data_IF_095708091506
#
_entry.id   IF_095708091506
#
_cell.length_a   1.000
_cell.length_b   1.000
_cell.length_c   1.000
_cell.angle_alpha   90.00
_cell.angle_beta   90.00
_cell.angle_gamma   90.00
#
_symmetry.space_group_name_H-M   'P 1'
#
loop_
_entity.id
_entity.type
_entity.pdbx_description
1 polymer ?
#
# COMPACT_ATOMS: atom_id res chain seq x y z
N UNK A 1 19.24 -42.09 18.73
CA UNK A 1 18.86 -43.29 18.15
C UNK A 1 17.37 -43.93 18.37
N UNK A 2 16.40 -43.61 17.61
CA UNK A 2 14.70 -44.16 18.09
C UNK A 2 14.31 -44.70 17.59
N UNK A 3 13.61 -45.70 17.98
CA UNK A 3 13.35 -47.35 17.56
C UNK A 3 11.80 -47.20 17.74
N UNK A 4 10.94 -47.41 16.92
CA UNK A 4 9.23 -47.87 17.21
C UNK A 4 8.98 -48.27 15.67
N UNK A 5 7.94 -49.04 15.47
CA UNK A 5 7.38 -49.99 14.99
C UNK A 5 5.68 -49.29 14.39
N UNK A 6 4.97 -49.62 13.28
CA UNK A 6 3.79 -49.39 12.93
C UNK A 6 3.43 -50.42 12.53
N UNK A 7 2.00 -51.03 12.49
CA UNK A 7 1.37 -51.82 11.65
C UNK A 7 0.45 -50.97 10.83
N UNK A 8 0.54 -51.22 9.44
CA UNK A 8 -0.67 -50.55 8.63
C UNK A 8 -1.46 -51.89 8.11
N UNK A 9 -2.77 -51.89 8.42
CA UNK A 9 -3.69 -53.00 8.52
C UNK A 9 -4.59 -52.97 6.76
N UNK A 10 -3.86 -53.44 5.90
CA UNK A 10 -4.22 -53.31 4.53
C UNK A 10 -5.75 -54.35 4.49
N UNK A 11 -6.87 -53.63 4.81
CA UNK A 11 -8.32 -54.40 4.34
C UNK A 11 -8.76 -54.16 2.93
N UNK A 12 -7.87 -53.62 1.79
CA UNK A 12 -8.31 -53.20 0.72
C UNK A 12 -7.09 -54.41 -0.30
N UNK A 13 -7.43 -54.69 -1.74
CA UNK A 13 -7.05 -54.84 -2.65
C UNK A 13 -6.29 -53.84 -3.21
N UNK A 14 -5.21 -52.84 -2.30
CA UNK A 14 -4.38 -51.99 -3.16
C UNK A 14 -3.01 -52.63 -2.60
N UNK A 15 -2.41 -52.27 -3.74
CA UNK A 15 -1.21 -52.70 -3.85
C UNK A 15 0.35 -51.90 -3.81
N UNK A 16 0.77 -51.37 -2.96
CA UNK A 16 1.05 -49.97 -2.96
C UNK A 16 3.02 -50.07 -3.32
N UNK A 17 3.14 -50.52 -4.40
CA UNK A 17 4.12 -51.22 -4.73
C UNK A 17 5.37 -49.83 -5.17
N UNK A 18 4.64 -48.75 -5.71
CA UNK A 18 5.74 -47.98 -6.13
C UNK A 18 5.36 -46.27 -5.44
N UNK A 19 4.77 -46.26 -4.21
CA UNK A 19 4.24 -45.31 -3.07
C UNK A 19 5.87 -44.37 -2.70
N UNK A 20 5.99 -43.40 -3.04
CA UNK A 20 6.80 -42.87 -2.57
C UNK A 20 6.33 -41.68 -1.04
N UNK A 21 7.00 -42.02 -0.05
CA UNK A 21 6.66 -40.89 1.52
C UNK A 21 7.62 -40.17 1.60
N UNK A 22 7.53 -38.55 1.22
CA UNK A 22 8.09 -37.70 1.59
C UNK A 22 8.07 -37.18 2.79
N UNK A 23 8.97 -36.40 3.67
CA UNK A 23 8.59 -35.82 5.22
C UNK A 23 9.58 -35.01 4.91
N UNK A 24 8.26 -33.57 5.38
CA UNK A 24 8.78 -32.37 5.90
C UNK A 24 9.11 -32.26 7.43
N UNK A 25 10.48 -31.33 7.80
CA UNK A 25 10.55 -31.14 8.99
C UNK A 25 10.61 -29.60 9.21
N UNK A 26 10.23 -28.70 10.04
CA UNK A 26 9.83 -27.23 10.02
C UNK A 26 11.47 -26.67 10.38
N UNK A 27 12.69 -27.21 10.80
CA UNK A 27 13.47 -26.07 11.50
C UNK A 27 15.11 -26.40 11.50
N UNK A 28 15.44 -27.59 10.46
CA UNK A 28 16.65 -27.39 9.76
C UNK A 28 16.71 -26.97 8.57
N UNK A 29 17.55 -26.12 8.18
CA UNK A 29 17.81 -25.79 6.34
C UNK A 29 18.59 -26.96 5.60
N UNK A 30 17.87 -27.98 6.08
CA UNK A 30 18.53 -29.47 5.26
C UNK A 30 17.61 -30.23 5.29
N UNK A 31 17.01 -30.55 3.74
CA UNK A 31 15.87 -31.26 3.56
C UNK A 31 16.85 -32.37 3.51
N UNK A 32 15.90 -34.03 4.14
CA UNK A 32 16.57 -35.04 4.85
C UNK A 32 15.48 -36.28 3.33
N UNK A 33 15.94 -36.66 2.64
CA UNK A 33 15.38 -37.25 0.82
C UNK A 33 15.70 -38.63 1.79
N UNK A 34 14.69 -39.21 2.36
CA UNK A 34 14.17 -40.70 2.41
C UNK A 34 13.73 -41.51 1.55
N UNK A 35 13.99 -42.64 0.35
CA UNK A 35 13.68 -43.64 -0.11
C UNK A 35 13.47 -44.88 -0.26
N UNK A 36 12.21 -45.15 -0.05
CA UNK A 36 12.36 -46.65 0.06
C UNK A 36 11.50 -47.65 -0.51
N UNK A 37 11.38 -48.97 -1.54
CA UNK A 37 10.88 -49.34 -2.30
C UNK A 37 10.25 -50.27 -1.15
N UNK A 38 9.23 -50.36 -0.57
CA UNK A 38 8.22 -51.34 -0.10
C UNK A 38 8.56 -51.62 1.69
N UNK A 39 7.35 -52.03 1.91
CA UNK A 39 7.40 -52.27 3.35
C UNK A 39 8.33 -51.62 4.59
N UNK A 40 8.37 -50.43 5.09
CA UNK A 40 9.52 -49.91 6.09
C UNK A 40 8.27 -48.85 6.73
N UNK A 41 8.37 -48.86 8.21
CA UNK A 41 8.00 -48.07 9.17
C UNK A 41 9.11 -46.79 9.52
N UNK A 42 8.71 -45.92 9.86
CA UNK A 42 9.69 -43.86 10.08
C UNK A 42 8.78 -43.81 11.23
N UNK A 43 9.98 -43.54 11.78
CA UNK A 43 9.68 -42.57 13.52
C UNK A 43 10.39 -41.32 13.61
N UNK A 44 9.74 -40.58 14.07
CA UNK A 44 10.53 -38.43 14.18
C UNK A 44 10.33 -38.80 15.66
N UNK A 45 10.93 -37.98 16.24
CA UNK A 45 10.99 -37.70 17.61
C UNK A 45 9.61 -36.60 17.69
N UNK A 46 9.45 -37.00 19.49
CA UNK A 46 7.91 -35.74 19.87
C UNK A 46 8.51 -34.72 19.56
N UNK A 47 9.26 -33.56 19.68
CA UNK A 47 9.45 -31.79 19.22
C UNK A 47 9.33 -32.09 18.30
N UNK A 48 9.33 -32.89 16.98
CA UNK A 48 8.63 -32.74 15.86
C UNK A 48 7.34 -33.19 15.00
N UNK A 49 6.75 -33.33 16.07
CA UNK A 49 5.32 -34.18 15.90
C UNK A 49 4.00 -32.76 15.16
N UNK A 50 4.29 -31.66 15.46
CA UNK A 50 3.17 -30.85 15.16
C UNK A 50 3.93 -29.67 14.18
N UNK A 51 5.15 -30.32 13.70
CA UNK A 51 6.16 -30.13 12.54
C UNK A 51 7.04 -30.58 11.34
N UNK A 52 5.86 -31.84 11.66
CA UNK A 52 6.08 -32.90 10.48
C UNK A 52 4.76 -33.03 9.12
N UNK A 53 5.04 -32.97 8.09
CA UNK A 53 4.03 -33.13 6.97
C UNK A 53 4.20 -34.19 6.07
N UNK A 54 3.25 -35.62 6.43
CA UNK A 54 3.18 -36.72 5.41
C UNK A 54 2.52 -36.70 4.45
N UNK A 55 3.47 -36.58 3.34
CA UNK A 55 2.85 -36.86 2.14
C UNK A 55 2.77 -38.04 1.30
N UNK A 56 1.59 -38.69 1.21
CA UNK A 56 1.48 -40.03 0.02
C UNK A 56 1.68 -39.09 -1.33
N UNK A 57 2.83 -39.32 -1.89
CA UNK A 57 3.21 -39.28 -3.05
C UNK A 57 2.80 -41.11 -3.65
N UNK A 58 1.34 -41.32 -4.14
CA UNK A 58 1.50 -42.11 -5.16
C UNK A 58 1.56 -41.66 -6.20
N UNK A 59 2.85 -42.14 -7.06
CA UNK A 59 2.90 -42.88 -7.69
C UNK A 59 1.93 -43.66 -7.92
N UNK A 60 0.70 -42.79 -9.30
CA UNK A 60 -0.23 -44.22 -9.29
C UNK A 60 0.62 -45.24 -10.56
N UNK A 61 1.35 -45.80 -9.96
CA UNK A 61 1.03 -47.26 -10.43
C UNK A 61 -0.27 -47.64 -11.16
N UNK A 62 -0.62 -47.57 -12.22
CA UNK A 62 -1.70 -48.14 -12.99
C UNK A 62 -2.68 -48.89 -12.78
N UNK A 63 -2.92 -48.80 -11.27
CA UNK A 63 -3.78 -50.00 -10.90
C UNK A 63 -5.05 -50.33 -11.38
N UNK A 64 -4.95 -51.15 -12.39
CA UNK A 64 -6.51 -51.41 -13.25
C UNK A 64 -6.62 -50.51 -14.27
N UNK A 65 -6.41 -50.79 -15.90
CA UNK A 65 -6.67 -50.52 -16.78
C UNK A 65 -7.84 -52.02 -16.67
N UNK A 66 -8.98 -51.57 -15.83
CA UNK A 66 -10.09 -52.48 -15.77
C UNK A 66 -10.60 -53.15 -17.21
N UNK A 67 -10.16 -52.75 -18.37
CA UNK A 67 -10.63 -53.29 -19.61
C UNK A 67 -9.40 -53.99 -20.53
N UNK A 68 -8.47 -54.49 -19.62
CA UNK A 68 -7.51 -55.09 -20.66
C UNK A 68 -8.12 -56.95 -20.89
N UNK A 69 -8.76 -57.36 -21.88
CA UNK A 69 -8.51 -58.94 -22.25
C UNK A 69 -7.61 -59.63 -21.39
N UNK A 70 -7.92 -60.76 -20.62
CA UNK A 70 -6.89 -61.51 -19.84
C UNK A 70 -5.44 -61.93 -21.14
N UNK A 71 -4.62 -61.12 -20.81
CA UNK A 71 -3.62 -61.26 -22.07
C UNK A 71 -2.77 -62.77 -20.57
N UNK A 72 -2.50 -63.61 -21.22
CA UNK A 72 -1.94 -64.92 -20.69
C UNK A 72 -0.16 -64.30 -20.77
N UNK A 73 0.76 -64.75 -20.20
CA UNK A 73 2.17 -64.79 -19.71
C UNK A 73 3.00 -63.67 -19.79
N UNK A 74 3.32 -63.02 -18.68
CA UNK A 74 4.98 -62.60 -18.45
C UNK A 74 5.46 -61.22 -19.39
N UNK A 75 4.55 -60.45 -19.66
CA UNK A 75 5.42 -59.41 -20.57
C UNK A 75 4.58 -57.89 -20.44
N UNK A 76 3.47 -57.13 -19.56
CA UNK A 76 2.87 -56.27 -19.65
C UNK A 76 3.70 -54.85 -20.73
N UNK A 77 3.31 -54.97 -21.76
CA UNK A 77 3.43 -53.55 -22.58
C UNK A 77 2.41 -53.62 -23.25
N UNK A 78 1.46 -52.81 -22.78
CA UNK A 78 0.01 -52.39 -23.19
C UNK A 78 0.46 -51.35 -23.94
N UNK A 79 0.47 -51.37 -25.72
CA UNK A 79 0.24 -50.10 -26.65
C UNK A 79 -1.07 -49.43 -26.43
N UNK A 80 -1.93 -49.29 -25.91
CA UNK A 80 -2.84 -48.90 -26.07
C UNK A 80 -4.00 -49.10 -24.83
N UNK A 81 -3.24 -48.38 -23.87
CA UNK A 81 -3.62 -48.42 -22.29
C UNK A 81 -3.88 -46.89 -22.68
N UNK A 82 -4.92 -45.76 -22.76
CA UNK A 82 -4.94 -44.80 -22.25
C UNK A 82 -5.74 -44.57 -20.85
N UNK A 83 -4.68 -43.93 -20.41
CA UNK A 83 -4.79 -44.00 -19.03
C UNK A 83 -6.16 -43.36 -18.92
N UNK A 84 -7.28 -42.81 -18.10
CA UNK A 84 -7.80 -42.37 -17.88
C UNK A 84 -7.57 -40.75 -17.43
N UNK A 85 -7.72 -39.32 -17.50
CA UNK A 85 -6.92 -38.07 -17.24
C UNK A 85 -7.27 -38.45 -15.42
N UNK A 86 -6.25 -38.53 -14.67
CA UNK A 86 -6.86 -37.82 -13.67
C UNK A 86 -6.83 -36.52 -13.53
N UNK A 87 -8.12 -36.48 -12.90
CA UNK A 87 -8.53 -35.12 -12.40
C UNK A 87 -7.40 -34.65 -11.55
N UNK A 88 -6.91 -33.00 -11.62
CA UNK A 88 -6.01 -32.34 -10.90
C UNK A 88 -6.64 -31.08 -9.90
N UNK A 89 -6.21 -30.72 -8.85
CA UNK A 89 -6.07 -29.73 -8.42
C UNK A 89 -5.55 -28.32 -9.20
N UNK A 90 -6.42 -27.41 -9.14
CA UNK A 90 -6.08 -25.96 -9.67
C UNK A 90 -5.92 -24.92 -8.64
N UNK A 91 -4.67 -24.64 -7.86
CA UNK A 91 -4.92 -23.99 -6.96
C UNK A 91 -4.61 -22.18 -7.30
N UNK A 92 -5.05 -21.52 -7.07
CA UNK A 92 -5.19 -20.15 -7.32
C UNK A 92 -5.29 -19.15 -6.21
N UNK A 93 -4.58 -17.89 -6.65
CA UNK A 93 -4.55 -16.42 -5.54
C UNK A 93 -5.40 -15.84 -6.53
N UNK A 94 -6.40 -15.36 -5.99
CA UNK A 94 -7.94 -14.68 -6.67
C UNK A 94 -7.10 -13.11 -6.61
N UNK A 95 -7.31 -12.73 -4.99
CA UNK A 95 -7.23 -11.45 -4.70
C UNK A 95 -6.56 -11.01 -3.22
N UNK A 96 -6.31 -9.83 -3.34
CA UNK A 96 -5.76 -9.43 -1.85
C UNK A 96 -6.27 -8.00 -1.39
N UNK A 97 -6.71 -8.27 -0.50
CA UNK A 97 -7.23 -6.81 0.08
C UNK A 97 -7.05 -6.61 2.13
N UNK A 98 -7.05 -5.16 2.35
CA UNK A 98 -6.37 -4.94 3.37
C UNK A 98 -7.78 -4.39 4.46
N UNK A 99 -7.25 -4.75 6.06
CA UNK A 99 -8.08 -3.89 6.64
C UNK A 99 -7.62 -2.94 7.59
N UNK A 100 -7.51 -1.88 7.69
CA UNK A 100 -6.57 -1.16 8.72
C UNK A 100 -5.90 0.51 8.23
N UNK A 101 -5.29 1.12 8.35
CA UNK A 101 -4.31 2.18 7.85
C UNK A 101 -3.24 1.88 7.56
N UNK A 102 -2.95 2.21 6.20
CA UNK A 102 -2.03 2.20 5.68
C UNK A 102 -1.01 3.42 5.68
N UNK A 103 -1.42 4.86 6.20
CA UNK A 103 -0.73 5.88 6.95
C UNK A 103 -0.04 5.96 8.13
N UNK A 104 -0.24 4.90 9.18
CA UNK A 104 -0.05 4.75 10.39
C UNK A 104 1.14 3.65 10.33
N UNK A 105 2.67 4.63 10.47
CA UNK A 105 3.27 3.40 10.89
C UNK A 105 3.42 2.44 11.99
N UNK A 106 3.76 1.43 12.11
CA UNK A 106 3.70 0.49 13.37
C UNK A 106 2.13 0.25 13.26
N UNK A 107 1.12 0.64 12.85
CA UNK A 107 -0.11 -0.10 13.38
C UNK A 107 -0.30 -1.83 12.29
N UNK A 108 -0.58 -2.55 13.41
CA UNK A 108 -0.68 -3.50 12.61
C UNK A 108 -2.37 -4.00 11.96
N UNK A 109 -1.92 -4.04 10.00
CA UNK A 109 -3.08 -4.36 9.74
C UNK A 109 -3.23 -5.65 9.43
N UNK A 110 -4.35 -6.09 8.97
CA UNK A 110 -4.87 -7.27 8.23
C UNK A 110 -5.47 -7.47 6.77
N UNK A 111 -4.67 -8.48 6.27
CA UNK A 111 -4.41 -8.71 5.20
C UNK A 111 -5.31 -10.23 4.94
N UNK A 112 -6.44 -9.62 3.96
CA UNK A 112 -7.18 -10.61 3.98
C UNK A 112 -7.09 -11.40 2.39
N UNK A 113 -6.24 -12.55 1.95
CA UNK A 113 -5.97 -13.26 0.78
C UNK A 113 -7.23 -14.08 0.20
N UNK A 114 -7.88 -13.94 -0.77
CA UNK A 114 -9.04 -15.07 -1.06
C UNK A 114 -7.97 -16.37 -2.03
N UNK A 115 -7.90 -17.38 -1.77
CA UNK A 115 -7.80 -18.36 -2.09
C UNK A 115 -8.19 -19.42 -3.09
N UNK A 116 -8.00 -20.28 -4.07
CA UNK A 116 -9.03 -21.38 -4.72
C UNK A 116 -8.47 -22.50 -5.43
N UNK A 117 -9.22 -23.42 -5.21
CA UNK A 117 -9.05 -24.30 -5.90
C UNK A 117 -10.21 -24.60 -7.39
N UNK A 118 -9.78 -24.59 -8.54
CA UNK A 118 -10.68 -24.30 -9.43
C UNK A 118 -10.60 -26.08 -9.99
N UNK A 119 -10.09 -26.68 -9.62
CA UNK A 119 -9.99 -28.34 -10.05
C UNK A 119 -10.59 -28.95 -9.09
N UNK A 120 -10.99 -30.07 -10.02
CA UNK A 120 -12.28 -31.48 -9.21
C UNK A 120 -11.42 -32.09 -8.10
N UNK A 121 -10.08 -31.90 -7.65
CA UNK A 121 -9.47 -32.73 -6.57
C UNK A 121 -9.20 -32.02 -4.96
N UNK A 122 -9.49 -32.64 -4.33
CA UNK A 122 -9.37 -32.06 -2.76
C UNK A 122 -7.91 -32.00 -2.62
N UNK A 123 -7.28 -30.38 -1.85
CA UNK A 123 -6.27 -30.84 -1.41
C UNK A 123 -6.41 -30.96 0.39
N UNK A 124 -5.80 -31.68 0.70
CA UNK A 124 -5.61 -31.82 1.88
C UNK A 124 -4.58 -31.07 2.88
N UNK A 125 -3.54 -30.39 2.03
CA UNK A 125 -2.97 -29.51 3.22
C UNK A 125 -1.98 -28.87 1.76
N UNK A 126 -1.92 -27.33 1.48
CA UNK A 126 -1.05 -26.85 0.45
C UNK A 126 -0.79 -25.45 1.54
N UNK A 127 0.77 -25.22 1.27
CA UNK A 127 1.13 -24.01 1.80
C UNK A 127 0.57 -22.66 1.11
N UNK A 128 0.24 -21.63 1.54
CA UNK A 128 0.28 -20.18 1.23
C UNK A 128 1.21 -19.39 2.18
N UNK A 129 1.94 -18.94 1.36
CA UNK A 129 3.13 -17.76 1.78
C UNK A 129 2.41 -16.64 1.25
N UNK A 130 2.79 -15.59 2.17
CA UNK A 130 3.14 -14.05 2.17
C UNK A 130 4.16 -13.30 2.10
N UNK A 131 4.76 -12.77 1.36
CA UNK A 131 6.31 -12.39 1.39
C UNK A 131 5.78 -10.70 1.21
N UNK A 132 6.26 -9.73 1.97
CA UNK A 132 6.31 -8.23 1.68
C UNK A 132 7.39 -7.83 1.91
N UNK A 133 8.25 -7.70 1.17
CA UNK A 133 9.71 -7.01 1.01
C UNK A 133 10.46 -8.06 1.72
N UNK A 134 10.92 -8.19 2.91
CA UNK A 134 11.74 -9.00 3.41
C UNK A 134 10.90 -10.07 4.94
N UNK A 135 9.72 -9.23 5.10
CA UNK A 135 8.35 -9.93 5.96
C UNK A 135 8.11 -11.65 5.19
N UNK A 136 8.48 -12.40 5.68
CA UNK A 136 7.57 -13.66 5.63
C UNK A 136 6.43 -13.96 6.35
N UNK A 137 5.24 -14.96 6.26
CA UNK A 137 4.65 -14.73 6.68
C UNK A 137 3.62 -16.55 6.08
N UNK A 138 3.40 -17.88 6.55
CA UNK A 138 2.36 -17.99 5.72
C UNK A 138 1.48 -19.07 6.92
N UNK A 139 0.74 -19.51 6.41
CA UNK A 139 -0.27 -21.12 6.61
C UNK A 139 -0.90 -21.90 5.52
N UNK A 140 -1.06 -23.17 6.35
CA UNK A 140 -1.43 -24.10 5.41
C UNK A 140 -3.13 -24.19 5.35
N UNK A 141 -3.21 -24.76 4.25
CA UNK A 141 -4.77 -24.79 4.01
C UNK A 141 -5.38 -26.15 3.52
N UNK A 142 -6.64 -26.55 3.52
CA UNK A 142 -7.15 -27.66 2.86
C UNK A 142 -8.37 -26.76 2.51
N UNK A 143 -8.21 -27.37 0.63
CA UNK A 143 -9.05 -26.44 -0.14
C UNK A 143 -10.08 -28.23 -0.65
N UNK A 144 -10.79 -27.67 -0.41
CA UNK A 144 -11.82 -28.54 -1.28
C UNK A 144 -12.35 -28.40 -2.95
N UNK A 145 -12.43 -29.63 -3.82
CA UNK A 145 -12.21 -29.31 -5.19
C UNK A 145 -13.98 -28.16 -5.45
N UNK A 146 -13.24 -26.95 -6.55
CA UNK A 146 -14.00 -26.01 -6.64
C UNK A 146 -14.80 -24.90 -5.33
N UNK A 147 -13.78 -24.96 -4.84
CA UNK A 147 -13.73 -24.28 -3.45
C UNK A 147 -12.83 -23.17 -3.63
N UNK A 148 -13.21 -22.41 -2.39
CA UNK A 148 -12.44 -21.21 -2.15
C UNK A 148 -12.30 -20.54 -0.59
N UNK A 149 -11.73 -20.17 -0.14
CA UNK A 149 -11.20 -19.52 1.53
C UNK A 149 -10.51 -18.62 1.51
N UNK A 150 -10.81 -17.61 2.96
CA UNK A 150 -10.47 -16.02 2.86
C UNK A 150 -9.21 -16.54 4.08
N UNK A 151 -7.81 -16.35 3.53
CA UNK A 151 -6.53 -16.22 4.98
C UNK A 151 -6.22 -14.66 5.05
N UNK A 152 -6.30 -15.12 6.46
CA UNK A 152 -6.09 -13.48 7.54
C UNK A 152 -4.28 -13.73 7.74
N UNK A 153 -3.70 -12.82 7.13
CA UNK A 153 -1.93 -12.24 8.23
C UNK A 153 -2.30 -10.79 8.09
N UNK A 154 -1.41 -10.68 9.32
CA UNK A 154 -1.04 -9.66 10.23
C UNK A 154 0.24 -8.93 9.49
N UNK A 155 0.31 -7.71 9.43
CA UNK A 155 1.55 -6.62 8.99
C UNK A 155 1.54 -5.78 9.55
N UNK A 156 2.42 -5.38 10.05
CA UNK A 156 2.69 -4.02 10.85
C UNK A 156 3.17 -3.33 9.84
N UNK A 157 2.64 -2.44 9.71
CA UNK A 157 3.01 -1.04 8.42
C UNK A 157 4.24 -0.37 8.56
N UNK A 158 5.16 -0.27 7.75
CA UNK A 158 6.07 -0.06 7.79
C UNK A 158 6.52 1.51 6.18
N UNK A 159 7.19 2.20 6.26
CA UNK A 159 6.89 3.53 5.43
C UNK A 159 7.51 3.10 4.07
N UNK A 160 7.22 3.57 2.77
CA UNK A 160 7.64 3.42 1.49
C UNK A 160 6.57 2.59 0.58
N UNK A 161 7.58 2.30 -0.25
CA UNK A 161 7.31 1.21 -1.52
C UNK A 161 7.23 0.12 -0.88
N UNK A 162 6.61 -1.12 -0.79
CA UNK A 162 6.72 -2.79 -0.62
C UNK A 162 6.23 -3.49 -1.98
N UNK A 163 6.81 -4.64 -2.15
CA UNK A 163 6.13 -5.65 -3.20
C UNK A 163 5.89 -6.60 -2.30
N UNK A 164 4.14 -7.11 -1.86
CA UNK A 164 3.01 -8.24 -1.61
C UNK A 164 3.48 -9.17 -2.85
N UNK A 165 3.71 -9.85 -2.13
CA UNK A 165 3.54 -11.47 -2.91
C UNK A 165 3.25 -12.66 -2.46
N UNK A 166 1.88 -12.84 -2.63
CA UNK A 166 1.16 -14.15 -2.08
C UNK A 166 1.16 -15.16 -3.26
N UNK A 167 2.07 -16.26 -2.03
CA UNK A 167 1.97 -17.56 -3.62
C UNK A 167 1.22 -18.80 -2.78
N UNK A 168 0.34 -19.64 -3.68
CA UNK A 168 -0.09 -21.27 -3.19
C UNK A 168 0.97 -22.23 -3.63
N UNK A 169 1.10 -23.28 -2.95
CA UNK A 169 2.20 -24.31 -3.16
C UNK A 169 3.20 -23.61 -3.74
N UNK A 170 4.18 -22.77 -3.04
CA UNK A 170 5.70 -21.98 -3.89
C UNK A 170 6.58 -23.09 -3.84
N UNK A 171 6.39 -23.91 -2.86
CA UNK A 171 7.67 -25.47 -3.33
C UNK A 171 7.32 -25.98 -4.44
N UNK A 172 5.85 -25.76 -5.06
CA UNK A 172 5.74 -26.80 -6.71
C UNK A 172 5.65 -27.83 -6.18
N UNK A 173 4.88 -28.42 -5.37
CA UNK A 173 4.93 -30.06 -4.92
C UNK A 173 3.85 -30.41 -5.64
N UNK A 174 2.81 -29.62 -5.60
CA UNK A 174 1.42 -30.63 -6.30
C UNK A 174 1.02 -30.20 -7.87
N UNK A 175 0.95 -31.68 -8.24
CA UNK A 175 0.74 -31.69 -9.70
C UNK A 175 -0.58 -30.77 -10.04
N UNK A 176 -0.56 -29.70 -10.38
CA UNK A 176 -1.83 -28.96 -10.99
C UNK A 176 -2.11 -28.68 -12.35
N UNK A 177 -3.09 -28.43 -13.08
CA UNK A 177 -3.31 -28.27 -14.10
C UNK A 177 -3.07 -26.76 -14.66
N UNK A 178 -3.16 -26.10 -13.85
CA UNK A 178 -2.52 -24.36 -13.89
C UNK A 178 -1.52 -24.11 -12.85
N UNK A 179 0.01 -23.57 -13.12
CA UNK A 179 0.64 -23.11 -11.71
C UNK A 179 0.82 -21.54 -12.49
N UNK A 180 0.41 -20.80 -13.07
CA UNK A 180 0.78 -19.40 -13.26
C UNK A 180 -0.26 -18.83 -12.43
N UNK A 181 -1.49 -19.03 -11.85
CA UNK A 181 -2.02 -18.68 -11.20
C UNK A 181 -2.30 -19.14 -9.70
N UNK A 182 -0.77 -19.45 -9.35
CA UNK A 182 -0.34 -19.45 -7.90
C UNK A 182 -0.38 -18.19 -7.40
N UNK A 183 0.47 -17.57 -8.07
CA UNK A 183 0.92 -16.48 -7.22
C UNK A 183 0.40 -15.10 -7.70
N UNK A 184 0.27 -13.92 -7.15
CA UNK A 184 -0.12 -12.93 -7.24
C UNK A 184 0.62 -11.77 -6.58
N UNK A 185 0.68 -10.76 -7.19
CA UNK A 185 2.15 -9.92 -6.55
C UNK A 185 1.13 -8.40 -6.57
N UNK A 186 1.71 -7.54 -5.77
CA UNK A 186 0.70 -6.40 -5.86
C UNK A 186 1.74 -5.55 -5.44
N UNK A 187 2.02 -4.45 -5.83
CA UNK A 187 2.72 -2.80 -5.34
C UNK A 187 1.64 -2.35 -4.25
N UNK A 188 2.18 -1.93 -3.48
CA UNK A 188 1.57 -1.35 -2.20
C UNK A 188 2.63 -0.19 -1.79
N UNK A 189 2.06 1.25 -2.01
CA UNK A 189 2.62 2.58 -1.21
C UNK A 189 2.24 2.74 0.03
N UNK A 190 2.46 3.17 0.94
CA UNK A 190 2.45 3.46 2.46
C UNK A 190 2.67 4.67 2.79
N UNK A 191 2.67 5.17 3.77
CA UNK A 191 2.93 6.95 4.12
C UNK A 191 4.58 7.24 4.14
N UNK A 192 5.03 8.00 4.09
CA UNK A 192 6.61 8.39 3.95
C UNK A 192 6.85 9.81 5.32
N UNK A 193 7.55 9.17 6.38
CA UNK A 193 7.96 10.20 7.37
C UNK A 193 8.37 11.31 6.77
N UNK A 194 8.12 12.66 7.47
CA UNK A 194 8.63 13.75 6.67
C UNK A 194 9.63 13.82 7.43
N UNK A 195 11.02 14.48 6.45
CA UNK A 195 12.15 14.95 7.01
C UNK A 195 12.48 16.60 6.11
N UNK A 196 13.69 17.02 6.79
CA UNK A 196 14.13 18.07 6.21
C UNK A 196 14.68 18.44 5.08
N UNK A 197 14.59 19.18 3.78
CA UNK A 197 14.71 19.29 2.45
C UNK A 197 14.11 17.96 1.91
N UNK A 198 13.05 17.38 2.14
CA UNK A 198 12.60 16.51 1.48
C UNK A 198 11.55 16.63 0.25
N UNK A 199 12.25 16.14 -0.87
CA UNK A 199 12.19 16.50 -2.26
C UNK A 199 10.56 15.30 -2.66
N UNK A 200 9.47 15.76 -2.75
CA UNK A 200 8.46 14.84 -3.91
C UNK A 200 8.70 15.14 -5.42
N UNK A 201 8.48 14.01 -6.17
CA UNK A 201 8.93 13.38 -7.54
C UNK A 201 7.84 12.97 -7.72
N UNK A 202 7.13 12.15 -6.99
CA UNK A 202 6.17 11.78 -7.58
C UNK A 202 4.63 11.92 -6.64
N UNK A 203 3.49 11.39 -6.79
CA UNK A 203 2.56 11.41 -5.87
C UNK A 203 3.24 11.38 -4.74
N UNK A 204 3.09 11.85 -3.54
CA UNK A 204 3.56 11.20 -1.75
C UNK A 204 2.22 11.77 -0.90
N UNK A 205 2.08 10.50 -0.44
CA UNK A 205 0.96 10.28 1.16
C UNK A 205 2.15 10.53 2.44
N UNK A 206 2.08 11.57 2.85
CA UNK A 206 2.77 11.70 4.62
C UNK A 206 2.43 10.72 5.40
N UNK A 207 3.15 10.09 6.21
CA UNK A 207 2.11 9.51 7.15
C UNK A 207 1.68 10.45 8.37
N UNK A 208 1.03 9.77 9.19
CA UNK A 208 0.28 10.81 10.33
C UNK A 208 0.80 10.79 12.07
N UNK A 209 0.91 11.91 12.31
CA UNK A 209 1.86 12.27 13.10
C UNK A 209 2.09 13.83 13.74
N UNK A 210 2.92 14.02 14.83
CA UNK A 210 3.81 15.10 14.60
C UNK A 210 4.98 15.47 14.38
N UNK A 211 5.84 15.84 13.76
CA UNK A 211 7.19 16.33 13.78
C UNK A 211 7.56 17.61 13.48
N UNK A 212 8.41 17.72 14.71
CA UNK A 212 9.15 18.53 14.96
C UNK A 212 10.61 18.47 13.99
N UNK A 213 10.22 19.52 12.78
CA UNK A 213 11.33 19.73 11.60
C UNK A 213 11.60 20.87 11.50
N UNK A 214 12.71 21.66 11.98
CA UNK A 214 13.47 22.86 11.88
C UNK A 214 13.78 23.07 9.97
N UNK A 215 13.64 23.80 9.35
CA UNK A 215 14.23 24.22 7.71
C UNK A 215 15.69 24.38 8.52
N UNK A 216 16.61 24.18 8.15
CA UNK A 216 18.31 23.86 8.03
C UNK A 216 18.40 24.58 6.78
N UNK A 217 17.84 25.08 5.97
CA UNK A 217 18.18 24.87 4.78
C UNK A 217 17.38 26.31 4.00
N UNK A 218 17.81 26.57 2.70
CA UNK A 218 16.68 27.87 2.36
C UNK A 218 15.58 27.40 1.02
N UNK A 219 15.35 25.94 1.23
CA UNK A 219 14.80 25.31 0.44
C UNK A 219 13.08 24.81 1.10
N UNK A 220 12.96 25.03 2.27
CA UNK A 220 11.80 24.66 2.77
C UNK A 220 12.11 22.85 3.39
N UNK A 221 11.10 23.03 4.47
CA UNK A 221 11.36 21.19 4.97
C UNK A 221 10.42 20.19 3.72
N UNK A 222 9.53 20.77 2.94
CA UNK A 222 9.02 20.06 2.17
C UNK A 222 9.17 20.72 0.69
N UNK A 223 9.99 20.08 -0.39
CA UNK A 223 10.25 21.00 -1.52
C UNK A 223 9.33 19.86 -2.68
N UNK A 224 8.54 20.58 -3.28
CA UNK A 224 8.23 20.66 -4.89
C UNK A 224 8.95 20.27 -5.41
N UNK A 225 9.88 19.10 -6.44
CA UNK A 225 10.20 19.42 -7.59
C UNK A 225 10.02 18.72 -8.78
N UNK A 226 8.57 18.42 -8.88
CA UNK A 226 7.93 18.02 -10.17
C UNK A 226 6.79 18.15 -10.30
N UNK A 227 6.69 18.99 -11.50
CA UNK A 227 4.88 19.22 -11.80
C UNK A 227 3.94 18.12 -12.42
N UNK A 228 2.84 18.47 -12.21
CA UNK A 228 1.66 17.46 -11.74
C UNK A 228 1.85 15.95 -10.85
N UNK A 229 1.85 16.51 -9.35
CA UNK A 229 1.85 15.67 -8.42
C UNK A 229 1.18 15.91 -7.02
N UNK A 230 1.01 15.02 -6.30
CA UNK A 230 -0.20 15.11 -5.00
C UNK A 230 0.90 14.94 -4.21
N UNK A 231 0.98 16.12 -3.02
CA UNK A 231 1.48 16.08 -1.56
C UNK A 231 0.24 16.05 -0.67
N UNK A 232 -0.26 14.67 -0.43
CA UNK A 232 -1.13 14.38 0.62
C UNK A 232 -0.63 14.53 1.96
N UNK A 233 -0.48 15.46 3.31
CA UNK A 233 -0.03 15.02 4.35
C UNK A 233 -0.82 14.05 5.47
N UNK A 234 -0.90 13.35 4.96
CA UNK A 234 -2.40 12.77 5.77
C UNK A 234 -2.80 13.10 7.23
N UNK A 235 -2.89 14.09 7.15
CA UNK A 235 -2.92 15.12 8.88
C UNK A 235 -1.73 15.22 9.56
N UNK A 236 -0.63 14.77 8.53
CA UNK A 236 0.96 14.65 9.71
C UNK A 236 0.84 16.69 9.85
N UNK A 237 1.40 16.49 11.09
CA UNK A 237 1.85 18.10 11.30
C UNK A 237 3.22 18.11 11.60
N UNK A 238 3.66 19.31 10.45
CA UNK A 238 5.02 19.66 10.15
C UNK A 238 4.96 20.90 12.00
N UNK A 239 5.60 21.14 12.55
CA UNK A 239 5.81 21.75 13.64
C UNK A 239 7.63 22.14 13.71
N UNK A 240 7.79 23.72 12.97
CA UNK A 240 8.50 24.49 13.13
C UNK A 240 9.19 24.95 14.07
N UNK A 241 10.14 26.26 13.95
CA UNK A 241 10.73 26.79 15.27
C UNK A 241 10.75 28.62 14.93
N UNK A 242 9.68 29.09 13.80
CA UNK A 242 9.44 30.58 13.54
C UNK A 242 10.57 30.09 11.89
N UNK A 243 11.31 29.50 11.67
CA UNK A 243 12.13 29.88 10.52
C UNK A 243 12.12 29.08 9.11
N UNK A 244 12.27 29.72 8.35
CA UNK A 244 12.11 28.77 6.64
C UNK A 244 10.90 28.56 6.37
N UNK A 245 10.26 27.85 5.37
CA UNK A 245 9.23 27.20 4.93
C UNK A 245 8.91 25.72 5.37
N UNK A 246 7.61 25.69 5.63
CA UNK A 246 7.14 24.21 6.26
C UNK A 246 7.12 23.83 4.72
N UNK A 247 6.16 24.09 3.51
CA UNK A 247 6.58 23.53 2.38
C UNK A 247 6.83 25.02 1.23
N UNK A 248 7.65 24.24 0.17
CA UNK A 248 8.00 25.03 -0.95
C UNK A 248 7.99 24.83 -2.40
N UNK A 249 7.44 25.36 -3.18
CA UNK A 249 7.03 25.02 -4.15
C UNK A 249 7.66 26.50 -5.45
N UNK A 250 8.45 26.60 -5.95
CA UNK A 250 9.20 27.29 -6.74
C UNK A 250 9.32 26.15 -8.63
N UNK A 251 8.89 27.12 -9.27
CA UNK A 251 8.40 26.72 -10.78
C UNK A 251 8.20 25.47 -11.06
N UNK A 252 7.40 24.85 -10.26
CA UNK A 252 6.37 24.10 -10.82
C UNK A 252 4.57 24.39 -10.74
N UNK A 253 4.22 23.18 -11.80
CA UNK A 253 2.82 23.68 -11.88
C UNK A 253 2.15 22.56 -11.82
N UNK A 254 0.67 22.84 -11.42
CA UNK A 254 -0.24 21.35 -11.45
C UNK A 254 0.01 20.20 -9.93
N UNK A 255 0.34 21.87 -9.00
CA UNK A 255 0.78 20.39 -7.99
C UNK A 255 -0.70 20.79 -6.91
N UNK A 256 -0.99 19.54 -6.08
CA UNK A 256 -2.40 19.70 -5.42
C UNK A 256 -1.55 19.42 -3.96
N UNK A 257 -1.60 20.13 -3.42
CA UNK A 257 -1.27 20.06 -1.53
C UNK A 257 -2.32 20.25 -1.06
N UNK A 258 -2.60 19.36 -0.44
CA UNK A 258 -3.67 18.64 0.64
C UNK A 258 -3.24 17.99 2.53
N UNK A 259 -3.98 18.67 2.88
CA UNK A 259 -4.50 17.96 4.52
C UNK A 259 -3.24 17.65 5.71
N UNK A 260 -2.65 18.75 5.02
CA UNK A 260 -1.60 19.35 5.96
C UNK A 260 -1.37 20.27 7.15
N UNK A 261 -1.05 19.98 8.10
CA UNK A 261 -1.00 21.02 9.57
C UNK A 261 0.19 21.48 9.79
N UNK A 262 0.78 22.79 9.42
CA UNK A 262 2.02 23.73 9.12
C UNK A 262 1.49 24.39 10.09
N UNK A 263 2.92 24.74 10.76
CA UNK A 263 2.44 25.28 12.42
C UNK A 263 4.15 25.84 12.64
N UNK A 264 4.06 26.85 13.07
CA UNK A 264 5.33 27.98 13.73
C UNK A 264 6.88 28.10 12.27
N UNK A 265 6.36 28.21 11.32
CA UNK A 265 7.35 28.73 10.09
C UNK A 265 7.27 30.17 9.64
N UNK A 266 8.17 30.90 9.21
CA UNK A 266 8.75 31.73 8.58
C UNK A 266 7.32 32.60 7.61
N UNK A 267 7.07 31.25 6.98
CA UNK A 267 5.88 31.23 5.97
C UNK A 267 5.32 29.47 6.01
N UNK A 268 4.24 28.96 6.12
CA UNK A 268 3.38 28.07 6.04
C UNK A 268 3.67 27.06 4.59
N UNK A 269 3.12 27.78 3.78
CA UNK A 269 3.70 27.59 2.05
C UNK A 269 3.24 28.20 1.06
N UNK A 270 5.02 28.85 0.57
CA UNK A 270 5.68 29.02 0.15
C UNK A 270 5.59 28.88 -1.68
N UNK A 271 4.49 29.49 -2.59
CA UNK A 271 4.28 29.18 -4.13
C UNK A 271 5.24 30.33 -5.12
N UNK A 272 6.27 30.21 -5.50
CA UNK A 272 6.72 31.06 -6.33
C UNK A 272 7.05 30.82 -8.00
N UNK A 273 6.82 31.77 -8.62
CA UNK A 273 6.84 31.63 -9.94
C UNK A 273 5.65 30.16 -10.99
N UNK A 274 5.11 30.06 -10.21
CA UNK A 274 4.09 28.61 -10.75
C UNK A 274 2.60 28.71 -10.42
N UNK A 275 2.23 28.20 -11.24
CA UNK A 275 0.81 28.01 -11.99
C UNK A 275 0.01 26.76 -11.83
N UNK A 276 -1.86 27.22 -11.81
CA UNK A 276 -2.86 26.18 -11.80
C UNK A 276 -2.37 25.24 -10.71
N UNK A 277 -1.80 25.62 -9.24
CA UNK A 277 -1.69 24.39 -8.13
C UNK A 277 -2.85 24.97 -7.46
N UNK A 278 -3.34 23.43 -6.73
CA UNK A 278 -4.54 23.01 -5.50
C UNK A 278 -3.66 23.42 -4.17
N UNK A 279 -4.41 23.78 -3.28
CA UNK A 279 -4.10 24.20 -2.04
C UNK A 279 -5.64 23.79 -1.17
N UNK A 280 -5.32 22.88 -0.46
CA UNK A 280 -6.87 22.64 -0.26
C UNK A 280 -6.89 21.38 1.18
N UNK A 281 -7.81 21.93 2.12
CA UNK A 281 -7.91 21.37 3.44
C UNK A 281 -6.59 21.40 4.15
N UNK A 282 -5.80 22.38 4.36
CA UNK A 282 -4.84 22.67 5.38
C UNK A 282 -5.21 23.15 6.03
N UNK A 283 -4.51 23.03 7.21
CA UNK A 283 -4.71 23.77 8.69
C UNK A 283 -3.19 24.33 8.84
N UNK A 284 -3.12 26.04 8.60
CA UNK A 284 -1.86 26.38 8.61
C UNK A 284 -1.56 27.49 9.64
N UNK A 285 -0.53 27.05 10.87
CA UNK A 285 -1.18 28.25 11.77
C UNK A 285 0.13 28.70 12.72
N UNK A 286 0.36 30.06 13.15
CA UNK A 286 1.54 30.25 14.37
C UNK A 286 2.71 30.79 13.23
N UNK A 287 2.08 30.87 11.93
CA UNK A 287 3.71 31.09 10.92
C UNK A 287 3.63 32.91 11.04
N UNK A 288 4.77 33.17 9.51
CA UNK A 288 4.85 34.91 9.79
C UNK A 288 3.81 35.49 8.28
N UNK A 289 3.83 34.61 7.37
CA UNK A 289 2.87 34.05 6.56
C UNK A 289 1.84 32.55 6.72
N UNK A 290 0.96 33.17 6.38
CA UNK A 290 0.33 31.68 6.24
C UNK A 290 0.24 30.87 4.50
N UNK A 291 -0.13 31.38 3.97
CA UNK A 291 0.42 30.99 2.52
C UNK A 291 0.84 32.48 1.71
N UNK A 292 2.08 32.26 1.50
CA UNK A 292 3.23 33.08 0.18
C UNK A 292 2.49 32.80 -1.15
N UNK A 293 2.10 33.53 -1.69
CA UNK A 293 2.00 33.01 -3.50
C UNK A 293 2.14 34.08 -4.26
N UNK A 294 2.57 33.90 -4.96
CA UNK A 294 3.26 34.37 -7.09
C UNK A 294 3.10 33.43 -7.59
N UNK A 295 2.05 33.53 -8.96
CA UNK A 295 1.94 32.75 -10.08
C UNK A 295 1.17 33.09 -10.75
N UNK A 296 0.42 32.42 -11.21
CA UNK A 296 -1.17 32.49 -11.83
C UNK A 296 -2.23 31.07 -11.57
N UNK A 297 -3.60 31.54 -11.90
CA UNK A 297 -4.61 30.04 -11.93
C UNK A 297 -4.37 29.60 -10.59
N UNK A 298 -3.95 29.74 -9.67
CA UNK A 298 -3.70 28.88 -8.29
C UNK A 298 -4.86 28.76 -7.80
N UNK A 299 -5.37 27.76 -7.25
CA UNK A 299 -7.06 27.58 -5.95
C UNK A 299 -6.21 27.39 -4.66
N UNK A 300 -7.22 27.75 -3.99
CA UNK A 300 -6.64 27.86 -2.45
C UNK A 300 -8.22 27.63 -1.87
N UNK A 301 -8.60 26.69 -1.38
CA UNK A 301 -9.80 26.40 -0.84
C UNK A 301 -9.99 25.34 0.07
N UNK A 302 -11.57 25.66 1.07
CA UNK A 302 -11.19 24.74 2.31
C UNK A 302 -10.37 24.78 3.22
N UNK A 303 -9.54 25.21 3.54
CA UNK A 303 -7.84 25.73 4.49
C UNK A 303 -8.66 26.39 5.76
N UNK A 304 -8.05 25.72 7.05
CA UNK A 304 -8.22 26.80 8.14
C UNK A 304 -6.78 27.71 8.24
N UNK A 305 -6.60 28.91 8.15
CA UNK A 305 -5.18 29.90 7.82
C UNK A 305 -5.51 30.51 9.13
N UNK A 306 -5.28 30.24 10.51
CA UNK A 306 -4.94 30.98 11.69
C UNK A 306 -3.78 31.72 12.20
N UNK A 307 -3.67 32.45 13.45
CA UNK A 307 -2.78 32.86 14.21
C UNK A 307 -1.40 33.15 13.26
N UNK A 308 -1.53 33.47 12.39
CA UNK A 308 -0.09 34.11 11.61
C UNK A 308 0.22 35.50 11.47
N UNK A 309 0.76 35.59 10.74
CA UNK A 309 1.02 37.38 10.95
C UNK A 309 -0.17 37.84 9.66
N UNK A 310 0.33 37.35 8.44
CA UNK A 310 -0.39 37.53 7.10
C UNK A 310 -1.13 35.87 7.22
N UNK A 311 -2.71 35.65 6.83
CA UNK A 311 -3.45 34.78 6.43
C UNK A 311 -3.04 33.91 4.84
N UNK A 312 -3.26 34.74 3.57
CA UNK A 312 -2.72 34.64 2.61
C UNK A 312 -2.51 35.83 2.02
N UNK A 313 -1.10 35.84 1.05
CA UNK A 313 -0.47 36.71 0.80
C UNK A 313 -0.79 36.86 -0.36
N UNK A 314 -0.95 37.08 -1.43
CA UNK A 314 -0.40 37.17 -2.68
C UNK A 314 -0.17 38.01 -3.36
N UNK A 315 1.46 38.21 -3.69
CA UNK A 315 2.00 39.07 -4.19
C UNK A 315 2.33 39.16 -6.08
N UNK A 316 2.04 39.68 -7.01
CA UNK A 316 1.99 39.59 -8.04
C UNK A 316 0.85 38.66 -8.46
N UNK A 317 0.64 38.57 -9.83
CA UNK A 317 -0.01 37.63 -10.56
C UNK A 317 -1.57 37.85 -10.88
N UNK A 318 -1.88 36.60 -11.54
CA UNK A 318 -3.19 36.69 -11.61
C UNK A 318 -4.18 35.55 -11.61
N UNK A 319 -5.61 35.95 -11.58
CA UNK A 319 -6.61 34.82 -11.92
C UNK A 319 -6.36 33.79 -10.89
N UNK A 320 -6.22 34.00 -9.69
CA UNK A 320 -6.41 33.10 -8.71
C UNK A 320 -7.47 32.83 -8.01
N UNK A 321 -8.12 31.94 -7.21
CA UNK A 321 -9.30 31.98 -6.93
C UNK A 321 -9.62 31.02 -5.88
N UNK A 322 -9.37 31.84 -4.57
CA UNK A 322 -9.54 31.76 -3.16
C UNK A 322 -11.18 31.72 -2.42
N UNK A 323 -10.85 30.23 -2.54
CA UNK A 323 -12.80 30.29 -2.16
C UNK A 323 -12.85 29.11 -0.51
N UNK A 324 -14.09 29.29 0.17
CA UNK A 324 -14.48 28.66 0.84
C UNK A 324 -13.44 28.40 2.26
N UNK A 325 -12.50 28.92 2.18
CA UNK A 325 -11.54 29.08 3.21
C UNK A 325 -11.85 29.93 4.66
N UNK A 326 -11.35 29.19 5.65
CA UNK A 326 -11.78 30.07 7.66
C UNK A 326 -10.42 30.87 7.79
N UNK A 327 -10.41 32.16 7.87
CA UNK A 327 -9.21 32.85 7.51
C UNK A 327 -9.19 33.58 8.58
N UNK A 328 -8.73 33.25 10.25
CA UNK A 328 -9.17 34.11 11.38
C UNK A 328 -8.21 33.98 12.12
N UNK A 329 -7.91 35.31 13.16
CA UNK A 329 -7.01 35.65 14.61
C UNK A 329 -5.86 35.91 13.67
N UNK A 330 -5.45 36.56 12.52
CA UNK A 330 -4.26 36.76 11.63
C UNK A 330 -4.17 37.97 12.25
N UNK A 331 -2.57 38.14 13.25
CA UNK A 331 -2.35 39.18 13.75
C UNK A 331 -2.17 40.65 12.65
N UNK A 332 -2.29 40.59 11.51
CA UNK A 332 -1.94 41.26 10.61
C UNK A 332 -3.49 41.31 9.49
N UNK A 333 -2.80 41.12 7.97
CA UNK A 333 -4.28 40.71 6.89
C UNK A 333 -4.31 39.82 6.71
N UNK A 334 -5.83 39.29 7.24
CA UNK A 334 -6.22 37.54 6.75
C UNK A 334 -6.09 37.62 5.32
N UNK A 335 -6.68 38.36 4.34
CA UNK A 335 -6.31 37.80 2.67
C UNK A 335 -5.65 39.33 2.00
N UNK A 336 -4.50 39.32 1.72
CA UNK A 336 -3.67 40.57 0.93
C UNK A 336 -3.36 40.24 -0.47
N UNK A 337 -3.82 41.18 -1.45
CA UNK A 337 -4.00 40.76 -2.84
C UNK A 337 -3.21 41.82 -3.06
N UNK A 338 -1.58 41.89 -3.64
CA UNK A 338 -0.97 43.20 -3.38
C UNK A 338 -0.37 42.42 -5.19
N UNK A 339 -0.54 43.66 -6.11
CA UNK A 339 0.36 43.86 -7.79
C UNK A 339 -0.85 42.43 -8.13
N UNK A 340 -1.72 42.15 -7.96
CA UNK A 340 -2.54 41.20 -8.48
C UNK A 340 -3.87 41.14 -9.06
N UNK A 341 -4.42 40.89 -10.40
CA UNK A 341 -5.36 41.54 -11.06
C UNK A 341 -6.06 39.89 -11.39
N UNK A 342 -7.61 40.59 -11.38
CA UNK A 342 -8.56 39.57 -11.92
C UNK A 342 -8.51 38.14 -11.49
N UNK A 343 -8.58 38.54 -9.75
CA UNK A 343 -8.72 37.31 -8.58
C UNK A 343 -10.42 37.25 -8.12
N UNK A 344 -10.75 35.93 -7.65
CA UNK A 344 -12.28 35.59 -7.13
C UNK A 344 -11.61 35.27 -5.77
N UNK A 345 -12.02 36.09 -4.81
CA UNK A 345 -12.36 35.79 -3.32
C UNK A 345 -13.85 35.60 -3.07
N UNK A 346 -14.13 34.66 -2.92
CA UNK A 346 -15.82 34.27 -2.77
C UNK A 346 -15.58 33.23 -1.18
N UNK A 347 -16.77 33.21 -0.80
CA UNK A 347 -17.48 32.29 0.55
C UNK A 347 -16.61 32.24 1.43
N UNK A 348 -15.36 33.14 1.76
CA UNK A 348 -14.41 32.53 2.59
C UNK A 348 -15.30 33.61 4.12
N UNK A 349 -14.78 32.47 5.41
CA UNK A 349 -15.18 33.45 6.35
C UNK A 349 -13.67 34.32 7.07
N UNK A 350 -14.07 35.22 7.50
CA UNK A 350 -12.81 36.13 7.37
C UNK A 350 -13.16 36.88 8.79
N UNK A 351 -12.06 36.40 9.85
CA UNK A 351 -12.77 37.41 11.39
C UNK A 351 -11.76 37.49 12.37
N UNK A 352 -11.73 38.47 13.15
CA UNK A 352 -10.64 38.30 14.15
C UNK A 352 -9.48 38.71 13.35
N UNK A 353 -9.33 39.20 12.43
CA UNK A 353 -7.97 39.86 11.98
C UNK A 353 -7.67 41.08 11.84
N UNK A 354 -6.06 41.76 11.84
CA UNK A 354 -6.34 43.08 11.96
C UNK A 354 -7.21 44.25 10.87
N UNK A 355 -7.21 43.25 9.86
CA UNK A 355 -7.38 44.19 8.25
C UNK A 355 -7.90 42.58 8.25
N UNK A 356 -9.96 42.57 7.11
CA UNK A 356 -9.81 41.16 6.98
C UNK A 356 -9.59 41.23 5.26
N UNK A 357 -9.83 41.99 5.00
CA UNK A 357 -8.88 42.01 3.08
C UNK A 357 -8.24 43.19 2.90
N UNK A 358 -7.08 42.93 2.19
CA UNK A 358 -6.50 44.40 1.91
C UNK A 358 -6.14 44.20 0.34
N UNK A 359 -6.48 45.02 -0.34
CA UNK A 359 -6.31 44.99 -2.21
C UNK A 359 -5.60 46.20 -2.18
N UNK A 360 -4.18 45.86 -2.93
CA UNK A 360 -3.48 46.87 -4.21
C UNK A 360 -3.17 46.58 -5.20
N UNK A 361 -4.12 47.16 -5.90
CA UNK A 361 -3.84 46.27 -7.60
C UNK A 361 -2.91 47.08 -8.59
N UNK A 362 -1.91 46.85 -9.59
CA UNK A 362 -1.82 47.91 -10.35
C UNK A 362 -2.49 48.92 -10.71
N UNK A 363 -1.84 50.22 -10.93
CA UNK A 363 -2.76 51.06 -11.90
C UNK A 363 -3.02 50.87 -13.44
N UNK A 364 -4.17 51.44 -13.20
CA UNK A 364 -5.10 51.41 -14.62
C UNK A 364 -4.72 51.28 -15.80
N UNK A 365 -3.52 51.56 -16.39
CA UNK A 365 -2.93 51.58 -17.35
C UNK A 365 -2.40 50.16 -17.96
N UNK A 366 -2.98 49.18 -17.71
CA UNK A 366 -2.86 48.00 -18.00
C UNK A 366 -3.68 46.89 -17.97
N UNK A 367 -4.78 47.27 -18.69
CA UNK A 367 -6.00 46.24 -18.70
C UNK A 367 -7.13 46.28 -17.54
N UNK A 368 -8.17 45.87 -17.66
CA UNK A 368 -9.57 45.86 -16.73
C UNK A 368 -9.05 44.73 -15.98
N UNK A 369 -8.84 45.74 -14.75
CA UNK A 369 -8.84 44.94 -13.37
C UNK A 369 -9.61 44.81 -12.31
N UNK A 370 -10.12 43.46 -12.18
CA UNK A 370 -11.70 43.36 -11.51
C UNK A 370 -10.80 42.25 -10.55
N UNK A 371 -10.86 42.70 -9.54
CA UNK A 371 -10.97 41.40 -8.08
C UNK A 371 -12.32 41.20 -8.22
N UNK A 372 -12.84 40.21 -7.78
CA UNK A 372 -14.37 39.48 -7.54
C UNK A 372 -14.42 39.45 -6.22
N UNK A 373 -14.87 40.46 -5.24
CA UNK A 373 -15.00 39.80 -3.65
C UNK A 373 -16.68 39.55 -3.33
N UNK A 374 -16.92 38.26 -3.30
CA UNK A 374 -18.19 38.09 -2.47
C UNK A 374 -18.55 37.11 -1.78
N UNK A 375 -19.42 37.67 -0.52
CA UNK A 375 -19.99 36.00 0.33
C UNK A 375 -19.00 35.85 1.08
N UNK A 376 -18.61 37.00 2.00
CA UNK A 376 -17.96 36.98 3.41
C UNK A 376 -18.16 37.19 4.01
N UNK A 377 -18.82 36.01 5.40
CA UNK A 377 -18.95 36.05 6.32
C UNK A 377 -17.61 36.97 7.50
N UNK A 378 -18.39 37.31 8.11
CA UNK A 378 -17.33 38.11 8.86
C UNK A 378 -18.17 38.29 10.74
N UNK A 379 -18.34 37.18 11.22
CA UNK A 379 -19.31 37.23 12.90
C UNK A 379 -18.60 38.15 13.52
#
# INVERSE_FOLDING_TARGET
MIYIETRLNNTGNANLSDGRIKFYLKDLNNMIRVESSLNHTFAFNSSIHDKALIIYDVNYSCEKCKECSSCGCGSCYCSDCICPEHEKPDLSVANVTFIGNLTTIGETIEIITLVKNLGNVYIDYTKVEIVIDNFTDYMFVHLNANSEKNLSFNWIVTEGEHTLTVSIDPENVTNETNKTNNKLTKKITTCFVPYDDMYINVDTILCYGVYNIVDSGTSGVIIINKSNVVLDCGGATLNGSSYGYGIHLSGYDNITIKNCNLVDYTVGIKIYGSKGNGIFRNNISKNGDGIFMEGSHNTISNNNISLNGNGIYCWGGFLHNISNNEVAKNSNIGIQIRLSDNNSVTNNQIYSNRYGIYVYTHPPQYHQVQNLIKSIITP
#
